data_IF_883310498218
#
_entry.id   IF_883310498218
#
_cell.length_a   1.000
_cell.length_b   1.000
_cell.length_c   1.000
_cell.angle_alpha   90.00
_cell.angle_beta   90.00
_cell.angle_gamma   90.00
#
_symmetry.space_group_name_H-M   'P 1'
#
loop_
_entity.id
_entity.type
_entity.pdbx_description
1 polymer ?
#
# COMPACT_ATOMS: atom_id res chain seq x y z
N UNK A 1 38.26 80.27 -3.03
CA UNK A 1 37.14 79.60 -3.90
C UNK A 1 38.28 77.95 -3.90
N UNK A 2 38.62 77.13 -3.03
CA UNK A 2 39.66 76.03 -3.05
C UNK A 2 38.81 74.72 -4.06
N UNK A 3 39.22 74.23 -4.95
CA UNK A 3 38.28 72.75 -5.59
C UNK A 3 39.46 71.69 -4.93
N UNK A 4 38.90 70.81 -4.67
CA UNK A 4 39.10 69.97 -3.81
C UNK A 4 39.20 68.59 -4.97
N UNK A 5 40.07 68.22 -5.62
CA UNK A 5 40.06 67.25 -6.33
C UNK A 5 40.19 65.52 -5.75
N UNK A 6 39.41 65.42 -5.83
CA UNK A 6 39.53 63.55 -5.04
C UNK A 6 40.14 62.23 -6.09
N UNK A 7 40.81 62.30 -5.89
CA UNK A 7 41.47 60.94 -6.65
C UNK A 7 40.49 59.32 -6.07
N UNK A 8 40.01 58.69 -7.12
CA UNK A 8 39.67 57.49 -6.12
C UNK A 8 40.21 56.61 -7.30
N UNK A 9 41.06 55.94 -6.38
CA UNK A 9 42.06 54.67 -6.64
C UNK A 9 40.85 53.38 -6.66
N UNK A 10 40.26 52.79 -7.91
CA UNK A 10 40.16 51.61 -8.23
C UNK A 10 41.40 49.96 -8.06
N UNK A 11 40.89 49.62 -7.10
CA UNK A 11 42.08 48.28 -6.58
C UNK A 11 41.02 47.10 -7.34
N UNK A 12 41.61 46.84 -8.31
CA UNK A 12 41.08 45.74 -9.12
C UNK A 12 41.62 43.89 -8.59
N UNK A 13 40.19 43.83 -7.93
CA UNK A 13 41.34 41.89 -6.92
C UNK A 13 41.08 41.00 -8.05
N UNK A 14 42.49 40.39 -8.55
CA UNK A 14 42.26 39.16 -9.35
C UNK A 14 41.99 38.21 -8.55
N UNK A 15 40.47 37.79 -8.59
CA UNK A 15 40.36 36.54 -8.19
C UNK A 15 40.93 35.06 -8.61
N UNK A 16 41.92 34.54 -8.01
CA UNK A 16 42.51 32.78 -9.37
C UNK A 16 41.65 32.03 -8.74
N UNK A 17 40.94 31.75 -9.35
CA UNK A 17 39.97 30.63 -9.57
C UNK A 17 40.90 29.56 -9.83
N UNK A 18 41.03 28.35 -8.11
CA UNK A 18 41.84 27.62 -8.42
C UNK A 18 40.69 26.07 -8.68
N UNK A 19 40.80 25.86 -10.13
CA UNK A 19 39.95 24.23 -10.74
C UNK A 19 40.61 23.50 -9.76
N UNK A 20 39.77 23.03 -9.25
CA UNK A 20 39.80 21.57 -8.15
C UNK A 20 39.73 20.48 -8.99
N UNK A 21 40.57 19.77 -9.31
CA UNK A 21 40.71 18.85 -10.09
C UNK A 21 39.66 17.70 -9.85
N UNK A 22 38.50 17.05 -10.46
CA UNK A 22 37.44 16.20 -9.81
C UNK A 22 38.67 14.51 -9.25
N UNK A 23 38.30 14.49 -8.13
CA UNK A 23 38.56 12.99 -7.64
C UNK A 23 38.13 12.10 -8.76
N UNK A 24 38.69 11.69 -8.69
CA UNK A 24 38.29 9.81 -9.33
C UNK A 24 37.44 9.28 -8.40
N UNK A 25 36.20 9.28 -8.52
CA UNK A 25 34.93 8.56 -8.64
C UNK A 25 35.01 7.13 -8.38
N UNK A 26 35.59 6.59 -6.88
CA UNK A 26 36.00 5.21 -7.01
C UNK A 26 35.06 4.15 -7.33
N UNK A 27 35.33 3.11 -8.43
CA UNK A 27 34.56 2.61 -9.08
C UNK A 27 33.40 1.84 -8.89
N UNK A 28 32.36 1.93 -9.90
CA UNK A 28 31.09 1.61 -9.56
C UNK A 28 31.22 0.41 -9.51
N UNK A 29 31.20 -0.77 -8.84
CA UNK A 29 31.30 -2.00 -7.98
C UNK A 29 30.44 -2.99 -9.97
N UNK A 30 30.46 -3.99 -10.76
CA UNK A 30 30.18 -3.94 -11.26
C UNK A 30 28.85 -4.17 -11.22
N UNK A 31 28.31 -3.49 -12.11
CA UNK A 31 26.45 -3.27 -11.83
C UNK A 31 26.00 -4.87 -11.63
N UNK A 32 25.47 -5.17 -10.76
CA UNK A 32 24.50 -5.97 -10.90
C UNK A 32 23.54 -6.41 -12.40
N UNK A 33 23.60 -7.30 -12.77
CA UNK A 33 22.83 -7.07 -14.55
C UNK A 33 21.39 -7.13 -14.01
N UNK A 34 20.75 -6.36 -15.00
CA UNK A 34 19.50 -6.12 -15.45
C UNK A 34 18.45 -6.83 -14.13
N UNK A 35 18.27 -6.39 -13.36
CA UNK A 35 16.72 -6.48 -12.08
C UNK A 35 15.68 -7.49 -13.00
N UNK A 36 15.61 -8.65 -13.12
CA UNK A 36 14.72 -9.72 -13.40
C UNK A 36 13.50 -9.74 -12.43
N UNK A 37 12.06 -8.65 -12.93
CA UNK A 37 11.20 -8.68 -12.86
C UNK A 37 10.69 -10.25 -11.87
N UNK A 38 10.03 -10.02 -10.76
CA UNK A 38 9.83 -11.23 -9.85
C UNK A 38 7.97 -11.70 -11.18
N UNK A 39 8.05 -12.90 -11.14
CA UNK A 39 6.87 -13.64 -11.43
C UNK A 39 5.19 -13.72 -11.20
N UNK A 40 4.47 -13.57 -11.69
CA UNK A 40 3.22 -13.21 -11.11
C UNK A 40 2.87 -14.22 -10.39
N UNK A 41 2.90 -14.17 -8.89
CA UNK A 41 2.43 -15.25 -7.90
C UNK A 41 0.84 -15.51 -7.80
N UNK A 42 -0.04 -14.63 -7.80
CA UNK A 42 -1.17 -14.92 -8.25
C UNK A 42 -2.08 -13.22 -8.98
N UNK A 43 -3.23 -13.65 -9.26
CA UNK A 43 -4.17 -13.11 -9.79
C UNK A 43 -5.81 -13.49 -9.33
N UNK A 44 -6.27 -12.24 -8.72
CA UNK A 44 -8.04 -12.44 -8.42
C UNK A 44 -8.88 -11.74 -8.78
N UNK A 45 -9.73 -11.89 -9.33
CA UNK A 45 -10.75 -11.56 -9.98
C UNK A 45 -12.37 -11.46 -9.05
N UNK A 46 -11.82 -11.60 -8.09
CA UNK A 46 -13.59 -12.14 -7.20
C UNK A 46 -14.61 -12.65 -7.97
N UNK A 47 -15.30 -13.51 -7.14
CA UNK A 47 -16.37 -14.33 -7.93
C UNK A 47 -17.68 -14.21 -6.53
N UNK A 48 -19.03 -14.00 -7.55
CA UNK A 48 -19.81 -13.87 -6.67
C UNK A 48 -20.40 -15.72 -6.01
N UNK A 49 -20.42 -15.93 -4.62
CA UNK A 49 -20.82 -17.03 -4.25
C UNK A 49 -21.99 -17.41 -3.61
N UNK A 50 -23.34 -16.71 -4.10
CA UNK A 50 -24.30 -16.90 -3.74
C UNK A 50 -25.33 -15.76 -4.02
N UNK A 51 -26.75 -15.60 -3.37
CA UNK A 51 -27.84 -15.12 -3.95
C UNK A 51 -27.09 -13.75 -2.98
N UNK A 52 -26.97 -14.05 -1.69
CA UNK A 52 -26.47 -12.46 -0.99
C UNK A 52 -25.28 -11.91 -1.84
N UNK A 53 -25.24 -10.83 -1.72
CA UNK A 53 -23.90 -10.06 -2.03
C UNK A 53 -22.68 -9.43 -1.05
N UNK A 54 -23.40 -10.05 0.79
CA UNK A 54 -22.95 -9.98 1.19
C UNK A 54 -21.83 -10.83 1.94
N UNK A 55 -20.30 -10.78 1.54
CA UNK A 55 -19.49 -12.02 2.72
C UNK A 55 -20.00 -12.72 3.85
N UNK A 56 -20.17 -13.99 3.60
CA UNK A 56 -20.63 -14.73 4.62
C UNK A 56 -19.09 -14.97 5.64
N UNK A 57 -18.84 -14.91 6.84
CA UNK A 57 -17.71 -15.55 7.45
C UNK A 57 -17.43 -16.71 7.72
N UNK A 58 -16.56 -17.02 6.93
CA UNK A 58 -14.80 -18.04 6.26
C UNK A 58 -15.76 -18.25 4.94
N UNK A 59 -16.74 -17.50 4.08
CA UNK A 59 -17.35 -17.78 2.43
C UNK A 59 -15.81 -17.30 1.89
N UNK A 60 -15.08 -18.30 1.10
CA UNK A 60 -13.91 -18.17 -0.11
C UNK A 60 -14.68 -17.66 -1.48
N UNK A 61 -14.53 -16.25 -1.80
CA UNK A 61 -15.22 -15.46 -2.97
C UNK A 61 -13.93 -15.60 -4.23
N UNK A 62 -12.88 -16.30 -4.42
CA UNK A 62 -11.23 -16.21 -4.67
C UNK A 62 -11.94 -17.43 -6.33
N UNK A 63 -11.60 -17.00 -6.96
CA UNK A 63 -11.36 -18.05 -8.24
C UNK A 63 -10.45 -19.12 -8.01
N UNK A 64 -9.32 -18.77 -7.32
CA UNK A 64 -8.46 -19.86 -7.42
C UNK A 64 -8.23 -20.44 -6.05
N UNK A 65 -8.45 -22.28 -5.70
CA UNK A 65 -8.78 -22.84 -5.00
C UNK A 65 -7.55 -23.12 -4.13
N UNK A 66 -6.17 -22.56 -4.34
CA UNK A 66 -5.09 -22.38 -3.33
C UNK A 66 -4.84 -21.40 -2.54
N UNK A 67 -5.87 -20.29 -2.85
CA UNK A 67 -6.01 -19.05 -2.20
C UNK A 67 -7.13 -19.17 -0.85
N UNK A 68 -7.23 -18.66 0.00
CA UNK A 68 -7.71 -18.07 0.96
C UNK A 68 -7.93 -16.59 1.26
N UNK A 69 -8.97 -16.17 1.59
CA UNK A 69 -9.63 -14.92 1.55
C UNK A 69 -9.83 -14.82 3.17
N UNK A 70 -9.03 -13.51 3.87
CA UNK A 70 -9.13 -13.48 5.22
C UNK A 70 -9.90 -11.63 5.41
N UNK A 71 -10.55 -11.65 5.88
CA UNK A 71 -11.86 -10.97 6.16
C UNK A 71 -11.23 -10.29 7.86
N UNK A 72 -11.11 -9.03 7.83
CA UNK A 72 -10.71 -8.66 9.06
C UNK A 72 -11.43 -7.36 9.92
N UNK A 73 -11.28 -7.08 10.95
CA UNK A 73 -12.27 -5.33 11.60
C UNK A 73 -13.46 -6.56 12.18
N UNK A 74 -14.24 -5.64 12.72
CA UNK A 74 -15.90 -5.88 13.31
C UNK A 74 -16.97 -6.45 12.42
N UNK A 75 -16.62 -5.66 10.99
CA UNK A 75 -17.26 -5.72 9.73
C UNK A 75 -16.94 -7.34 8.70
N UNK A 76 -15.92 -7.81 9.55
CA UNK A 76 -15.77 -9.02 8.66
C UNK A 76 -16.68 -10.30 9.34
N UNK A 77 -16.79 -10.30 10.81
CA UNK A 77 -17.82 -11.05 11.68
C UNK A 77 -19.33 -10.41 12.16
N UNK A 78 -20.02 -9.10 11.66
CA UNK A 78 -20.70 -8.96 11.60
C UNK A 78 -22.03 -9.60 11.71
N UNK A 79 -22.99 -9.56 12.45
CA UNK A 79 -24.15 -10.79 12.54
C UNK A 79 -25.44 -9.92 11.51
N UNK A 80 -25.23 -8.96 11.41
CA UNK A 80 -26.35 -8.23 10.20
C UNK A 80 -25.28 -8.06 8.99
N UNK A 81 -25.83 -8.95 7.51
CA UNK A 81 -25.64 -9.04 6.91
C UNK A 81 -25.25 -7.67 5.87
N UNK A 82 -26.01 -6.65 6.29
CA UNK A 82 -25.77 -5.79 5.78
C UNK A 82 -25.17 -4.67 6.42
N UNK A 83 -24.10 -5.01 7.33
CA UNK A 83 -22.94 -4.58 8.40
C UNK A 83 -21.64 -4.85 7.58
N UNK A 84 -21.99 -6.31 6.35
CA UNK A 84 -20.30 -6.75 6.14
C UNK A 84 -19.96 -6.39 4.91
N UNK A 85 -18.96 -6.94 4.34
CA UNK A 85 -18.45 -6.48 3.50
C UNK A 85 -18.57 -7.47 2.24
N UNK A 86 -19.41 -6.40 1.05
CA UNK A 86 -20.10 -7.41 -0.07
C UNK A 86 -19.23 -7.80 -1.55
N UNK A 87 -19.54 -8.56 -2.11
CA UNK A 87 -19.02 -8.33 -3.45
C UNK A 87 -20.07 -7.70 -4.27
N UNK A 88 -20.04 -7.29 -5.04
CA UNK A 88 -20.77 -6.02 -6.32
C UNK A 88 -20.40 -6.76 -7.65
N UNK A 89 -20.96 -5.55 -8.36
CA UNK A 89 -20.92 -5.55 -9.82
C UNK A 89 -21.38 -4.72 -10.43
N UNK A 90 -21.60 -4.31 -12.02
CA UNK A 90 -20.03 -4.23 -12.52
C UNK A 90 -18.91 -3.65 -12.15
N UNK A 91 -17.69 -3.98 -12.21
CA UNK A 91 -16.96 -4.91 -12.56
C UNK A 91 -16.77 -5.86 -10.80
N UNK A 92 -17.44 -7.14 -11.40
CA UNK A 92 -17.24 -8.02 -10.04
C UNK A 92 -15.97 -7.03 -8.93
N UNK A 93 -16.45 -6.97 -8.13
CA UNK A 93 -15.47 -6.61 -7.17
C UNK A 93 -15.65 -6.47 -5.28
N UNK A 94 -14.43 -6.57 -4.56
CA UNK A 94 -15.04 -6.36 -3.02
C UNK A 94 -15.24 -4.69 -3.18
N UNK A 95 -16.47 -4.79 -2.35
CA UNK A 95 -17.81 -3.34 -2.07
C UNK A 95 -17.62 -3.63 -0.68
N UNK A 96 -17.37 -2.24 0.03
CA UNK A 96 -17.25 -1.82 1.42
C UNK A 96 -18.81 -0.59 2.20
N UNK A 97 -18.98 -0.84 0.86
CA UNK A 97 -20.31 0.92 1.21
C UNK A 97 -21.18 0.18 2.14
N UNK A 98 -21.36 -0.64 2.40
CA UNK A 98 -22.25 -0.76 3.99
C UNK A 98 -21.79 -1.00 5.39
N UNK A 99 -20.13 -1.33 4.97
CA UNK A 99 -19.55 -1.59 6.17
C UNK A 99 -19.66 0.09 7.43
N UNK A 100 -19.24 -0.65 8.30
CA UNK A 100 -19.70 0.95 9.51
C UNK A 100 -18.36 1.49 10.61
N UNK A 101 -17.34 0.07 10.30
CA UNK A 101 -15.92 0.02 10.89
C UNK A 101 -15.15 0.28 9.77
N UNK A 102 -13.83 0.34 10.16
CA UNK A 102 -12.57 0.38 9.09
C UNK A 102 -12.41 -1.46 9.16
N UNK A 103 -12.00 -2.08 7.37
CA UNK A 103 -11.70 -3.46 7.46
C UNK A 103 -10.47 -3.40 6.68
N UNK A 104 -10.39 -4.53 6.50
CA UNK A 104 -9.15 -5.54 5.96
C UNK A 104 -9.33 -6.51 5.24
N UNK A 105 -8.79 -6.45 3.74
CA UNK A 105 -9.10 -8.18 3.23
C UNK A 105 -7.15 -8.61 2.80
N UNK A 106 -7.66 -9.99 3.11
CA UNK A 106 -5.69 -10.40 2.62
C UNK A 106 -6.37 -11.53 1.95
N UNK A 107 -5.28 -11.80 1.01
CA UNK A 107 -5.07 -13.15 -0.04
C UNK A 107 -4.01 -13.77 0.33
N UNK A 108 -4.39 -14.92 1.39
CA UNK A 108 -3.68 -16.24 1.02
C UNK A 108 -2.85 -17.33 0.47
N UNK A 109 -1.90 -17.78 -0.02
CA UNK A 109 -1.51 -18.84 -0.55
C UNK A 109 -1.51 -20.09 0.48
N UNK A 110 -2.17 -20.90 0.42
CA UNK A 110 -1.87 -22.14 1.40
C UNK A 110 -0.76 -22.89 1.56
N UNK A 111 -0.22 -23.14 0.64
CA UNK A 111 0.86 -23.57 0.17
C UNK A 111 2.75 -22.90 0.70
N UNK A 112 2.42 -21.87 0.51
CA UNK A 112 3.65 -20.37 0.51
C UNK A 112 3.35 -19.78 1.00
N UNK A 113 4.83 -18.77 1.32
CA UNK A 113 5.00 -17.79 1.84
C UNK A 113 4.95 -16.86 0.14
N UNK A 114 5.35 -15.75 -0.24
CA UNK A 114 5.63 -14.59 -0.71
C UNK A 114 6.79 -14.27 -0.40
N UNK A 115 8.07 -13.55 -1.54
CA UNK A 115 9.10 -13.05 -0.96
C UNK A 115 8.58 -11.62 -2.04
N UNK A 116 8.33 -10.81 -1.37
CA UNK A 116 8.26 -9.29 -1.78
C UNK A 116 9.70 -8.44 -1.48
N UNK A 117 10.34 -8.93 -1.77
CA UNK A 117 12.08 -8.10 -1.72
C UNK A 117 12.24 -7.89 -3.31
N UNK A 118 13.08 -6.62 -3.62
CA UNK A 118 13.29 -5.86 -4.75
C UNK A 118 11.94 -5.44 -5.46
N UNK A 119 11.98 -5.90 -6.82
CA UNK A 119 11.36 -5.46 -7.46
C UNK A 119 9.34 -6.14 -7.54
N UNK A 120 9.21 -6.72 -5.97
CA UNK A 120 7.84 -7.45 -6.32
C UNK A 120 6.70 -6.39 -6.20
N UNK A 121 5.70 -6.38 -6.68
CA UNK A 121 4.89 -5.17 -6.78
C UNK A 121 3.82 -5.90 -7.11
N UNK A 122 2.70 -5.05 -6.61
CA UNK A 122 1.33 -5.34 -6.69
C UNK A 122 0.54 -4.41 -8.01
N UNK A 123 -0.54 -4.95 -8.57
CA UNK A 123 -1.46 -4.28 -10.17
C UNK A 123 -2.52 -4.70 -8.92
N UNK A 124 -3.40 -3.52 -9.01
CA UNK A 124 -4.84 -3.77 -8.58
C UNK A 124 -5.88 -2.65 -9.41
N UNK A 125 -6.86 -2.73 -9.72
CA UNK A 125 -8.19 -2.13 -10.22
C UNK A 125 -8.80 -1.67 -8.96
N UNK A 126 -8.80 -0.05 -8.91
CA UNK A 126 -9.57 -0.05 -7.33
C UNK A 126 -10.43 1.41 -7.72
N UNK A 127 -10.88 1.58 -6.57
CA UNK A 127 -12.12 3.00 -6.79
C UNK A 127 -12.52 3.03 -5.65
N UNK A 128 -12.18 4.28 -4.61
CA UNK A 128 -12.54 5.00 -3.81
C UNK A 128 -13.64 6.18 -3.86
N UNK A 129 -14.41 6.13 -2.76
CA UNK A 129 -15.06 7.70 -2.81
C UNK A 129 -14.76 8.03 -1.03
N UNK A 130 -15.51 9.55 -1.05
CA UNK A 130 -15.41 10.13 -0.05
C UNK A 130 -14.17 10.13 0.39
N UNK A 131 -13.93 10.43 1.70
CA UNK A 131 -12.54 10.45 2.26
C UNK A 131 -11.79 8.90 2.49
N UNK A 132 -12.61 8.13 1.64
CA UNK A 132 -11.95 6.40 2.18
C UNK A 132 -10.69 6.34 1.02
N UNK A 133 -9.85 5.48 1.50
CA UNK A 133 -8.64 5.38 1.04
C UNK A 133 -8.07 3.57 1.23
N UNK A 134 -7.57 3.37 -0.35
CA UNK A 134 -7.07 1.99 -0.08
C UNK A 134 -5.63 1.66 0.31
N UNK A 135 -5.52 1.19 1.08
CA UNK A 135 -3.88 0.46 1.58
C UNK A 135 -3.37 -0.22 1.19
N UNK A 136 -2.44 -0.84 1.06
CA UNK A 136 -2.04 -2.30 0.93
C UNK A 136 -1.71 -2.81 2.41
N UNK A 137 -2.37 -4.00 2.15
CA UNK A 137 -1.60 -4.69 4.15
C UNK A 137 -0.45 -6.10 3.78
N UNK A 138 -0.17 -6.19 4.26
CA UNK A 138 1.06 -7.56 4.34
C UNK A 138 1.05 -7.90 5.99
N UNK A 139 1.20 -9.18 6.15
CA UNK A 139 1.20 -10.27 7.14
C UNK A 139 2.10 -11.18 7.42
N UNK A 140 3.41 -10.35 8.09
CA UNK A 140 4.67 -11.30 7.91
C UNK A 140 4.42 -12.60 8.76
N UNK A 141 5.38 -13.28 8.55
CA UNK A 141 5.85 -14.76 8.43
C UNK A 141 5.28 -14.96 10.90
N UNK A 142 5.99 -13.68 11.20
CA UNK A 142 5.75 -13.97 12.48
C UNK A 142 4.66 -13.69 13.12
N UNK A 143 3.82 -13.30 12.03
CA UNK A 143 2.11 -12.74 12.50
C UNK A 143 1.93 -11.13 12.07
N UNK A 144 2.91 -10.62 12.21
CA UNK A 144 2.98 -9.02 12.36
C UNK A 144 2.26 -8.56 11.44
N UNK A 145 1.36 -7.57 11.38
CA UNK A 145 0.64 -7.00 10.32
C UNK A 145 0.82 -5.62 9.95
N UNK A 146 1.01 -5.27 8.91
CA UNK A 146 1.81 -4.13 8.40
C UNK A 146 0.69 -3.07 7.39
N UNK A 147 0.56 -2.14 7.34
CA UNK A 147 0.00 -1.47 6.62
C UNK A 147 0.86 0.06 5.70
N UNK A 148 0.75 0.03 3.95
CA UNK A 148 1.83 0.52 3.97
C UNK A 148 1.06 1.99 3.60
N UNK A 149 2.27 2.78 3.37
CA UNK A 149 1.77 4.53 3.21
C UNK A 149 1.32 4.59 1.76
N UNK A 150 1.53 3.83 0.40
CA UNK A 150 0.75 3.82 -0.57
C UNK A 150 -0.92 3.91 -0.53
N UNK A 151 -1.64 4.88 -1.11
CA UNK A 151 -2.65 4.84 -0.76
C UNK A 151 -4.15 5.22 -2.22
N UNK A 152 -4.80 4.48 -2.55
CA UNK A 152 -5.67 4.99 -3.74
C UNK A 152 -6.94 5.64 -3.28
N UNK A 153 -6.99 6.98 -3.34
CA UNK A 153 -8.10 8.06 -3.09
C UNK A 153 -8.76 8.10 -3.98
N UNK A 154 -9.85 9.18 -3.81
CA UNK A 154 -11.15 8.98 -4.90
C UNK A 154 -10.88 9.47 -5.90
N UNK A 155 -11.60 8.52 -6.55
CA UNK A 155 -11.89 8.36 -8.21
C UNK A 155 -12.95 8.83 -9.03
N UNK A 156 -13.32 9.34 -9.73
CA UNK A 156 -14.89 9.19 -10.52
C UNK A 156 -14.65 7.52 -11.60
N UNK A 157 -13.71 6.72 -11.32
CA UNK A 157 -14.32 5.51 -12.10
C UNK A 157 -12.92 4.46 -11.26
N UNK A 158 -13.15 3.26 -11.94
CA UNK A 158 -12.20 2.13 -11.47
C UNK A 158 -11.16 2.73 -12.44
N UNK A 159 -10.00 2.71 -11.80
CA UNK A 159 -8.50 2.96 -11.97
C UNK A 159 -7.66 1.82 -11.16
N UNK A 160 -6.72 1.62 -12.25
CA UNK A 160 -5.34 0.83 -12.20
C UNK A 160 -4.85 1.04 -11.74
N UNK A 161 -3.83 0.94 -10.97
CA UNK A 161 -2.57 1.29 -10.10
C UNK A 161 -1.91 0.05 -9.61
N UNK A 162 0.00 0.50 -9.84
CA UNK A 162 0.68 -0.05 -9.54
C UNK A 162 1.66 0.49 -8.48
N UNK A 163 2.38 -0.44 -8.27
CA UNK A 163 3.38 0.06 -6.69
C UNK A 163 4.41 -1.47 -6.56
N UNK A 164 5.35 -0.88 -6.22
CA UNK A 164 6.54 -1.69 -5.32
C UNK A 164 6.51 -1.64 -4.14
N UNK A 165 6.60 -2.70 -3.36
CA UNK A 165 6.89 -3.35 -1.81
C UNK A 165 7.98 -2.65 -1.37
N UNK A 166 8.92 -2.43 -1.71
CA UNK A 166 10.30 -2.20 -1.41
C UNK A 166 10.60 -0.92 -1.08
N UNK A 167 9.54 -0.10 -1.54
CA UNK A 167 9.19 1.72 -1.74
C UNK A 167 8.38 1.63 -0.47
N UNK A 168 7.72 1.01 0.25
CA UNK A 168 6.62 1.20 0.46
C UNK A 168 7.29 1.75 1.81
N UNK A 169 6.64 2.68 2.89
CA UNK A 169 6.70 3.19 4.17
C UNK A 169 5.66 2.05 5.13
N UNK A 170 5.80 1.55 6.24
CA UNK A 170 4.79 0.85 6.89
C UNK A 170 4.41 1.29 8.23
N UNK A 171 3.63 0.92 8.66
CA UNK A 171 2.90 1.03 9.60
C UNK A 171 2.43 0.23 10.64
N UNK A 172 2.57 -0.26 12.20
CA UNK A 172 2.28 -1.63 12.56
C UNK A 172 0.46 -1.65 12.67
N UNK A 173 -0.19 -2.58 12.36
CA UNK A 173 -1.57 -2.51 12.20
C UNK A 173 -2.35 -3.45 13.20
N UNK A 174 -2.98 -3.19 13.87
CA UNK A 174 -3.80 -3.40 14.99
C UNK A 174 -4.66 -4.00 14.00
N UNK A 175 -4.80 -5.64 13.68
CA UNK A 175 -6.00 -5.98 12.94
C UNK A 175 -7.29 -6.26 13.40
N UNK A 176 -7.31 -6.69 14.42
CA UNK A 176 -8.69 -6.77 15.28
C UNK A 176 -9.21 -5.28 15.20
N UNK A 177 -9.08 -4.15 15.38
CA UNK A 177 -9.39 -3.32 15.32
C UNK A 177 -9.18 -2.73 13.54
N UNK A 178 -8.39 -2.61 12.79
CA UNK A 178 -7.57 -2.42 11.63
C UNK A 178 -7.53 -0.79 11.73
N UNK A 179 -6.58 -0.49 12.75
CA UNK A 179 -6.04 0.66 12.83
C UNK A 179 -4.63 0.91 13.32
N UNK A 180 -3.98 1.81 12.98
CA UNK A 180 -2.73 2.66 13.52
C UNK A 180 -2.68 3.47 15.01
N UNK A 181 -1.65 3.54 14.97
CA UNK A 181 -1.44 4.78 15.91
C UNK A 181 -1.45 5.81 15.14
N UNK A 182 -2.02 6.77 15.31
CA UNK A 182 -2.79 7.89 14.87
C UNK A 182 -3.26 7.92 13.58
N UNK A 183 -4.11 7.08 13.64
CA UNK A 183 -4.85 7.31 11.95
C UNK A 183 -5.90 8.10 11.67
N UNK A 184 -6.93 8.49 12.82
CA UNK A 184 -7.35 9.64 13.02
C UNK A 184 -7.03 10.77 13.64
N UNK A 185 -6.18 11.80 13.29
CA UNK A 185 -5.88 13.52 13.80
C UNK A 185 -4.86 14.47 13.11
N UNK A 186 -4.65 15.58 13.95
CA UNK A 186 -3.86 16.38 12.75
C UNK A 186 -2.16 16.40 12.93
N UNK A 187 -1.91 14.95 13.70
CA UNK A 187 -0.85 14.71 13.62
C UNK A 187 -0.64 13.18 13.63
N UNK A 188 -0.14 12.38 12.87
CA UNK A 188 0.38 11.07 12.78
C UNK A 188 1.01 10.90 13.75
N UNK A 189 1.01 9.98 14.84
CA UNK A 189 2.05 9.74 15.82
C UNK A 189 3.29 9.02 14.90
N UNK A 190 4.75 9.84 15.19
CA UNK A 190 5.75 9.24 13.73
C UNK A 190 5.81 7.85 14.61
N UNK A 191 5.78 7.80 16.07
CA UNK A 191 5.68 6.05 16.56
C UNK A 191 5.16 5.11 15.76
N UNK A 192 4.11 5.60 15.09
CA UNK A 192 3.35 4.61 14.35
C UNK A 192 4.18 3.95 13.14
N UNK A 193 5.49 4.76 12.75
CA UNK A 193 6.00 3.94 11.40
C UNK A 193 7.24 3.04 12.22
N UNK A 194 7.44 1.85 10.89
CA UNK A 194 8.53 0.98 11.63
C UNK A 194 9.60 2.01 10.86
N UNK A 195 10.83 1.68 11.86
CA UNK A 195 12.19 3.04 11.53
C UNK A 195 13.13 1.57 10.83
N UNK A 196 12.86 0.84 11.21
CA UNK A 196 13.64 -0.23 10.97
C UNK A 196 13.26 -1.06 9.30
N UNK A 197 14.21 -1.13 8.81
CA UNK A 197 13.88 -2.23 7.09
C UNK A 197 12.99 -3.41 7.88
N UNK A 198 12.08 -3.16 7.00
CA UNK A 198 10.85 -4.85 7.00
C UNK A 198 11.50 -6.01 6.46
N UNK A 199 11.53 -7.21 7.12
CA UNK A 199 12.12 -8.26 5.97
C UNK A 199 10.57 -8.66 4.93
N UNK A 200 10.58 -8.52 4.22
CA UNK A 200 9.48 -8.60 3.05
C UNK A 200 9.76 -10.28 2.36
N UNK A 201 10.84 -10.65 3.05
CA UNK A 201 11.40 -12.19 2.21
C UNK A 201 10.14 -13.39 2.27
N UNK A 202 9.57 -13.20 3.09
CA UNK A 202 8.35 -14.03 3.74
C UNK A 202 7.12 -13.61 4.34
N UNK A 203 6.16 -13.38 2.92
CA UNK A 203 4.75 -12.87 3.52
C UNK A 203 4.17 -13.35 3.61
N UNK A 204 3.30 -13.88 4.41
CA UNK A 204 2.13 -14.90 4.64
C UNK A 204 0.78 -14.65 3.97
N UNK A 205 0.84 -12.99 4.26
CA UNK A 205 -0.95 -12.89 3.62
C UNK A 205 -0.33 -11.12 2.79
N UNK A 206 -0.83 -10.78 1.42
CA UNK A 206 -0.97 -9.66 0.83
C UNK A 206 -2.71 -9.29 0.69
N UNK A 207 -2.72 -7.99 1.00
CA UNK A 207 -3.88 -7.63 0.67
C UNK A 207 -4.26 -6.08 0.91
N UNK A 208 -5.17 -5.47 1.10
CA UNK A 208 -5.65 -4.13 1.58
C UNK A 208 -6.84 -3.84 2.16
N UNK A 209 -6.42 -2.27 2.89
CA UNK A 209 -7.35 -1.93 3.99
C UNK A 209 -7.82 -0.83 4.04
N UNK A 210 -8.67 -0.13 4.23
CA UNK A 210 -9.78 1.13 4.50
C UNK A 210 -9.75 1.46 6.31
N UNK A 211 -8.76 2.04 6.30
CA UNK A 211 -8.34 2.44 7.88
C UNK A 211 -9.25 3.41 8.59
N UNK A 212 -10.46 3.80 7.66
CA UNK A 212 -11.60 5.04 7.76
C UNK A 212 -12.88 4.21 8.28
N UNK A 213 -13.62 4.34 9.53
CA UNK A 213 -15.07 4.26 9.83
C UNK A 213 -16.15 4.27 8.76
N UNK A 214 -16.35 2.89 8.20
CA UNK A 214 -17.50 3.30 7.45
C UNK A 214 -18.15 3.85 7.06
N UNK A 215 -18.93 4.26 5.61
CA UNK A 215 -19.96 5.22 5.58
C UNK A 215 -21.10 4.54 5.79
N UNK A 216 -21.72 3.24 5.96
CA UNK A 216 -23.39 2.74 6.14
C UNK A 216 -24.00 3.18 5.13
N UNK A 217 -23.93 3.45 3.93
CA UNK A 217 -24.46 3.90 2.97
C UNK A 217 -24.54 5.73 3.09
N UNK A 218 -23.77 6.17 3.99
CA UNK A 218 -24.03 7.55 4.68
C UNK A 218 -22.95 8.13 3.57
N UNK A 219 -23.22 9.64 4.06
CA UNK A 219 -22.06 10.66 3.26
C UNK A 219 -20.56 10.17 3.69
N UNK A 220 -19.65 9.00 4.00
CA UNK A 220 -18.54 8.94 3.98
C UNK A 220 -17.85 8.72 2.95
N UNK A 221 -18.64 7.44 2.00
CA UNK A 221 -17.94 7.27 1.25
C UNK A 221 -17.89 5.27 0.91
N UNK A 222 -16.83 5.32 -0.15
CA UNK A 222 -16.67 3.57 0.30
C UNK A 222 -15.04 3.43 -0.96
N UNK A 223 -14.78 1.85 -0.42
CA UNK A 223 -14.40 1.41 -1.21
C UNK A 223 -14.09 0.00 -2.37
N UNK A 224 -13.65 0.29 -3.76
CA UNK A 224 -13.91 -0.83 -4.34
C UNK A 224 -12.60 -1.56 -4.65
N UNK A 225 -12.59 -2.61 -4.97
CA UNK A 225 -11.27 -3.98 -5.25
C UNK A 225 -11.67 -4.39 -6.65
N UNK A 226 -11.27 -4.09 -7.80
CA UNK A 226 -11.87 -5.10 -8.72
C UNK A 226 -10.80 -6.16 -9.10
N UNK A 227 -10.28 -6.40 -8.98
CA UNK A 227 -8.60 -6.81 -9.08
C UNK A 227 -7.49 -6.94 -8.60
N UNK A 228 -6.89 -7.47 -8.35
CA UNK A 228 -5.55 -7.91 -6.95
C UNK A 228 -4.47 -9.03 -8.24
N UNK A 229 -3.73 -8.34 -8.65
CA UNK A 229 -2.22 -9.34 -8.81
C UNK A 229 -1.12 -8.87 -8.01
N UNK A 230 -0.76 -9.97 -7.62
CA UNK A 230 0.28 -9.92 -6.94
C UNK A 230 1.87 -10.59 -8.11
N UNK A 231 2.88 -9.63 -7.63
CA UNK A 231 4.02 -9.82 -8.93
C UNK A 231 4.93 -10.80 -7.21
N UNK A 232 6.00 -11.74 -7.67
CA UNK A 232 6.80 -11.71 -5.90
C UNK A 232 7.52 -13.35 -6.24
N UNK A 233 8.41 -13.92 -5.30
CA UNK A 233 8.97 -15.33 -5.90
C UNK A 233 7.81 -16.39 -4.32
N UNK A 234 7.40 -17.27 -4.79
CA UNK A 234 6.93 -18.35 -3.89
C UNK A 234 8.24 -18.66 -2.85
N UNK A 235 7.78 -19.01 -1.89
CA UNK A 235 8.72 -19.82 -0.74
C UNK A 235 7.66 -20.44 0.61
N UNK A 236 8.63 -21.76 0.25
CA UNK A 236 7.53 -22.73 0.87
C UNK A 236 7.42 -22.82 2.04
N UNK A 237 6.18 -23.20 2.92
CA UNK A 237 5.36 -22.92 4.43
C UNK A 237 6.59 -24.32 4.90
#
# INVERSE_FOLDING_TARGET
>A
MKRLVLALCAATLVATASAQQPTPVAGRGRGAGPAVPPPLFFKEAWQIAGPAHAIAPGENVLTNANLELKLYGPSATASDPDKRIWISTPPTNIWTGMTTTPFAATVRDKENYVDLTGLAKVRWITRASGFHVVHPVVKLADGTFLVGEHGDANTSGFLETEFIFATQRWMKLDIDRVVTKGTYGPAQDASAWVREPVDLSRVDEVGFADLIPGSGHGSGGYVNVASFELYGKAVKR
#
